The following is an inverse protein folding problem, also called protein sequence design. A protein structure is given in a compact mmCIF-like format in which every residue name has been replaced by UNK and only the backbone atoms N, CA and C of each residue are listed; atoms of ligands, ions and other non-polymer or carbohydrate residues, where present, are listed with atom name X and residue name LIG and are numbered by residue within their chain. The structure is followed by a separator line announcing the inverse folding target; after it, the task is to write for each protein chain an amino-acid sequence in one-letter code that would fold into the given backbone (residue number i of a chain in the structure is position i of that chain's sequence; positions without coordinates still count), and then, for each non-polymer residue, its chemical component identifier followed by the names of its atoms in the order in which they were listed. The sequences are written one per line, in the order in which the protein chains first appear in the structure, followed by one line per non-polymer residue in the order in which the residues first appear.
data_IF_156284083946
#
_entry.id   IF_156284083946
#
_cell.length_a   1.000
_cell.length_b   1.000
_cell.length_c   1.000
_cell.angle_alpha   90.00
_cell.angle_beta   90.00
_cell.angle_gamma   90.00
#
_symmetry.space_group_name_H-M   'P 1'
#
loop_
_entity.id
_entity.type
_entity.pdbx_description
1 polymer ?
#
# COMPACT_ATOMS: atom_id res chain seq x y z
N UNK A 1 8.40 -15.33 -9.52
CA UNK A 1 7.92 -15.73 -8.20
C UNK A 1 7.05 -14.76 -7.72
N UNK A 2 5.98 -15.95 -7.32
CA UNK A 2 4.69 -15.28 -6.71
C UNK A 2 4.45 -14.42 -5.70
N UNK A 3 5.38 -14.37 -4.92
CA UNK A 3 5.44 -12.86 -4.15
C UNK A 3 5.44 -11.80 -4.69
N UNK A 4 5.91 -11.90 -6.26
CA UNK A 4 6.40 -10.50 -7.25
C UNK A 4 4.91 -10.16 -7.31
N UNK A 5 4.07 -11.38 -8.16
CA UNK A 5 3.05 -11.06 -9.20
C UNK A 5 2.17 -10.88 -7.90
N UNK A 6 1.87 -11.33 -6.25
CA UNK A 6 0.76 -10.65 -5.78
C UNK A 6 1.00 -9.39 -5.31
N UNK A 7 2.23 -9.02 -5.09
CA UNK A 7 2.54 -7.87 -4.20
C UNK A 7 2.52 -6.88 -4.96
N UNK A 8 2.78 -6.58 -6.22
CA UNK A 8 2.67 -5.78 -7.19
C UNK A 8 1.37 -5.42 -7.53
N UNK A 9 0.39 -6.46 -7.43
CA UNK A 9 -1.37 -6.16 -7.44
C UNK A 9 -1.25 -5.49 -6.24
N UNK A 10 -0.95 -5.80 -5.15
CA UNK A 10 -1.16 -5.20 -4.28
C UNK A 10 -0.70 -3.72 -4.08
N UNK A 11 0.61 -3.39 -4.72
CA UNK A 11 0.68 -1.69 -4.38
C UNK A 11 -0.25 -0.82 -5.41
N UNK A 12 -0.53 -2.04 -6.84
CA UNK A 12 -1.17 -1.37 -7.88
C UNK A 12 -2.77 -0.90 -7.64
N UNK A 13 -3.33 -1.41 -6.81
CA UNK A 13 -4.60 -1.67 -6.56
C UNK A 13 -5.02 -0.51 -4.95
N UNK A 14 -4.17 0.90 -5.69
CA UNK A 14 -4.65 2.07 -4.55
C UNK A 14 -6.49 2.27 -4.94
N UNK A 15 -7.00 2.14 -3.49
CA UNK A 15 -8.30 2.36 -3.47
C UNK A 15 -8.51 4.02 -3.08
N UNK A 16 -8.90 4.63 -4.01
CA UNK A 16 -8.99 6.36 -3.70
C UNK A 16 -10.42 6.51 -3.90
N UNK A 17 -10.96 7.54 -3.31
CA UNK A 17 -12.60 7.85 -3.05
C UNK A 17 -13.14 7.82 -4.17
N UNK A 18 -12.84 7.95 -5.25
CA UNK A 18 -13.20 7.87 -6.84
C UNK A 18 -14.06 6.24 -7.21
N UNK A 19 -12.85 5.51 -6.86
CA UNK A 19 -12.74 4.21 -6.95
C UNK A 19 -13.79 3.26 -6.08
N UNK A 20 -13.26 3.88 -4.50
CA UNK A 20 -14.62 3.41 -3.71
C UNK A 20 -16.05 3.75 -4.03
N UNK A 21 -16.63 4.86 -4.68
CA UNK A 21 -17.86 5.57 -4.95
C UNK A 21 -17.89 4.86 -5.78
N UNK A 22 -17.43 3.99 -7.20
CA UNK A 22 -17.53 3.40 -8.03
C UNK A 22 -17.95 2.20 -7.12
N UNK A 23 -17.36 1.46 -6.56
CA UNK A 23 -17.73 0.03 -6.15
C UNK A 23 -18.71 -0.04 -5.13
N UNK A 24 -18.91 1.08 -4.25
CA UNK A 24 -20.07 1.24 -3.65
C UNK A 24 -21.64 1.34 -4.38
N UNK A 25 -21.05 1.85 -5.58
CA UNK A 25 -22.81 2.16 -6.05
C UNK A 25 -23.05 1.28 -7.16
N UNK A 26 -21.69 -0.27 -7.65
CA UNK A 26 -21.49 -1.04 -8.84
C UNK A 26 -23.43 -1.26 -8.34
N UNK A 27 -24.03 -2.20 -9.89
CA UNK A 27 -24.90 -2.85 -9.89
C UNK A 27 -24.61 -3.93 -9.67
N UNK A 28 -23.56 -4.65 -9.75
CA UNK A 28 -23.09 -5.83 -9.20
C UNK A 28 -23.15 -6.20 -7.65
N UNK A 29 -22.66 -4.72 -6.63
CA UNK A 29 -22.77 -4.74 -5.14
C UNK A 29 -24.19 -4.76 -5.26
N UNK A 30 -25.27 -3.89 -5.52
CA UNK A 30 -26.54 -3.87 -5.65
C UNK A 30 -27.64 -4.74 -5.79
N UNK A 31 -27.13 -5.92 -6.62
CA UNK A 31 -27.46 -7.59 -7.44
C UNK A 31 -27.37 -8.20 -6.37
N UNK A 32 -25.92 -7.84 -5.89
CA UNK A 32 -25.53 -9.26 -4.52
C UNK A 32 -26.38 -8.96 -2.84
N UNK A 33 -26.66 -7.51 -3.38
CA UNK A 33 -26.84 -7.33 -1.36
C UNK A 33 -28.62 -7.81 -1.83
N UNK A 34 -28.97 -7.42 -2.90
CA UNK A 34 -30.43 -7.75 -2.95
C UNK A 34 -30.54 -9.07 -2.56
N UNK A 35 -30.00 -10.21 -3.39
CA UNK A 35 -29.73 -11.47 -3.60
C UNK A 35 -29.50 -12.11 -1.94
N UNK A 36 -28.48 -11.44 -1.14
CA UNK A 36 -28.10 -11.77 0.13
C UNK A 36 -29.07 -11.30 1.37
N UNK A 37 -29.90 -10.31 1.06
CA UNK A 37 -30.47 -9.45 2.16
C UNK A 37 -32.31 -10.37 1.30
N UNK A 38 -32.45 -11.25 0.42
CA UNK A 38 -34.28 -12.07 0.00
C UNK A 38 -34.85 -10.48 -0.16
N UNK A 39 -34.48 -9.34 -1.19
CA UNK A 39 -34.68 -7.95 -0.93
C UNK A 39 -35.86 -8.35 -2.54
N UNK A 40 -37.05 -8.43 -2.69
CA UNK A 40 -37.42 -8.06 -4.13
C UNK A 40 -38.42 -7.03 -4.17
N UNK A 41 -37.71 -5.98 -4.73
CA UNK A 41 -38.33 -4.71 -5.39
C UNK A 41 -39.93 -4.79 -6.31
N UNK A 42 -40.07 -5.72 -6.62
CA UNK A 42 -41.53 -6.07 -7.45
C UNK A 42 -42.69 -6.34 -6.17
N UNK A 43 -41.85 -6.70 -4.79
CA UNK A 43 -43.42 -7.32 -3.35
C UNK A 43 -43.06 -5.79 -2.86
N UNK A 44 -42.40 -4.58 -3.17
CA UNK A 44 -42.29 -3.08 -2.41
C UNK A 44 -41.42 -3.43 -1.63
N UNK A 45 -39.79 -4.30 -1.21
CA UNK A 45 -39.09 -4.02 -0.73
C UNK A 45 -38.07 -3.11 -1.22
N UNK A 46 -37.76 -2.46 0.05
CA UNK A 46 -36.62 -0.88 -0.25
C UNK A 46 -35.76 -1.09 0.80
N UNK A 47 -34.23 -0.99 -0.27
CA UNK A 47 -32.78 -0.94 0.48
C UNK A 47 -32.40 0.21 0.61
N UNK A 48 -32.02 1.07 1.42
CA UNK A 48 -31.29 2.06 1.43
C UNK A 48 -29.93 2.00 2.21
N UNK A 49 -28.84 2.86 1.60
CA UNK A 49 -27.51 2.19 1.88
C UNK A 49 -27.38 3.98 2.48
N UNK A 50 -26.72 3.89 3.49
CA UNK A 50 -25.79 4.72 4.36
C UNK A 50 -24.47 4.20 4.99
N UNK A 51 -23.44 4.80 4.49
CA UNK A 51 -22.14 4.35 4.12
C UNK A 51 -21.73 5.78 5.36
N UNK A 52 -20.71 4.94 6.11
CA UNK A 52 -19.81 5.72 7.15
C UNK A 52 -19.05 5.52 6.50
N UNK A 53 -18.33 7.02 5.95
CA UNK A 53 -17.00 7.46 4.97
C UNK A 53 -15.91 8.14 6.26
N UNK A 54 -14.90 8.47 5.94
CA UNK A 54 -13.68 9.89 6.35
C UNK A 54 -12.87 9.67 4.94
N UNK A 55 -13.57 10.61 4.04
CA UNK A 55 -12.80 10.98 3.37
C UNK A 55 -11.74 11.87 3.62
N UNK A 56 -10.52 11.71 2.59
CA UNK A 56 -9.48 12.39 3.36
C UNK A 56 -8.70 13.13 1.86
N UNK A 57 -8.69 14.34 1.90
CA UNK A 57 -8.01 14.95 0.73
C UNK A 57 -6.61 15.83 0.90
N UNK A 58 -6.09 16.06 0.32
CA UNK A 58 -4.35 16.45 0.07
C UNK A 58 -4.54 17.75 -0.35
N UNK A 59 -5.15 18.87 0.08
CA UNK A 59 -4.77 20.35 -0.56
C UNK A 59 -3.82 20.95 -0.29
N UNK A 60 -3.11 21.88 -0.84
CA UNK A 60 -2.31 22.77 -0.94
C UNK A 60 -1.25 22.70 0.89
N UNK A 61 -1.06 20.94 0.71
CA UNK A 61 -0.11 20.72 1.56
C UNK A 61 -0.65 20.48 2.60
N UNK A 62 -2.09 20.97 3.19
CA UNK A 62 -3.02 20.19 4.51
C UNK A 62 -3.51 19.59 3.80
N UNK A 63 -3.92 18.48 4.78
CA UNK A 63 -4.80 17.15 5.17
C UNK A 63 -6.01 17.28 5.44
N UNK A 64 -7.18 17.36 4.83
CA UNK A 64 -8.51 17.50 5.36
C UNK A 64 -9.19 16.34 5.31
N UNK A 65 -9.30 15.83 6.65
CA UNK A 65 -10.04 14.15 6.87
C UNK A 65 -11.55 15.18 7.74
N UNK A 66 -12.41 14.34 7.70
CA UNK A 66 -13.72 13.79 8.45
C UNK A 66 -14.98 13.30 8.32
N UNK A 67 -15.65 13.06 9.38
CA UNK A 67 -16.41 12.31 9.73
C UNK A 67 -17.59 12.64 8.54
N UNK A 68 -18.05 11.51 7.74
CA UNK A 68 -19.13 12.21 6.86
C UNK A 68 -20.25 10.41 6.52
N UNK A 69 -21.58 10.99 6.97
CA UNK A 69 -22.35 9.80 6.46
C UNK A 69 -22.79 10.01 4.90
N UNK A 70 -22.42 9.75 4.04
CA UNK A 70 -22.46 9.44 2.76
C UNK A 70 -24.11 8.52 2.51
N UNK A 71 -24.31 9.14 1.29
CA UNK A 71 -26.11 8.74 0.63
C UNK A 71 -25.17 8.04 -0.73
N UNK A 72 -25.81 7.12 -1.73
CA UNK A 72 -25.64 6.93 -3.13
C UNK A 72 -25.64 7.68 -3.69
N UNK A 73 -26.64 8.97 -3.81
CA UNK A 73 -26.67 10.31 -4.70
C UNK A 73 -25.11 11.20 -4.65
N UNK A 74 -24.54 10.60 -3.60
CA UNK A 74 -23.30 11.94 -3.03
C UNK A 74 -22.12 11.06 -3.87
N UNK A 75 -21.86 9.34 -4.00
CA UNK A 75 -20.98 8.58 -4.25
C UNK A 75 -21.47 8.67 -6.15
N UNK A 76 -22.43 8.65 -6.09
CA UNK A 76 -22.62 8.70 -7.80
C UNK A 76 -22.30 10.03 -8.11
N UNK A 77 -22.34 11.32 -7.33
CA UNK A 77 -21.55 12.50 -8.13
C UNK A 77 -20.03 11.90 -7.99
N UNK A 78 -19.15 11.73 -6.50
CA UNK A 78 -17.83 11.34 -6.63
C UNK A 78 -17.52 10.32 -7.78
N UNK A 79 -17.75 8.97 -8.20
CA UNK A 79 -17.56 8.18 -9.16
C UNK A 79 -17.52 8.95 -10.44
N UNK A 80 -17.95 10.04 -10.53
CA UNK A 80 -17.82 10.61 -11.94
C UNK A 80 -16.90 11.99 -11.70
N UNK A 81 -16.41 12.01 -11.10
CA UNK A 81 -15.49 13.23 -10.77
C UNK A 81 -14.11 12.78 -10.82
N UNK A 82 -13.63 12.24 -12.19
CA UNK A 82 -12.67 11.56 -11.91
C UNK A 82 -11.57 12.72 -12.46
N UNK A 83 -11.61 13.63 -12.86
CA UNK A 83 -10.82 14.41 -12.98
C UNK A 83 -10.51 15.12 -11.64
N UNK A 84 -10.87 15.27 -10.50
CA UNK A 84 -9.92 15.50 -9.33
C UNK A 84 -8.88 14.49 -9.17
N UNK A 85 -8.79 13.69 -9.46
CA UNK A 85 -7.16 12.85 -9.70
C UNK A 85 -5.98 13.75 -10.66
N UNK A 86 -6.89 14.43 -11.30
CA UNK A 86 -5.56 15.52 -11.95
C UNK A 86 -5.83 16.78 -11.16
N UNK A 87 -6.35 17.42 -10.40
CA UNK A 87 -6.49 18.40 -9.57
C UNK A 87 -5.87 18.63 -8.05
N UNK A 88 -5.90 17.29 -7.74
CA UNK A 88 -5.22 17.29 -6.64
C UNK A 88 -4.06 16.21 -6.88
N UNK A 89 -2.98 16.38 -7.44
CA UNK A 89 -1.45 15.32 -7.43
C UNK A 89 -0.98 14.98 -6.20
N UNK A 90 -1.24 15.90 -5.43
CA UNK A 90 -0.99 14.95 -3.70
C UNK A 90 -1.71 13.95 -2.93
N UNK A 91 -2.71 13.94 -4.11
CA UNK A 91 -3.67 13.17 -3.39
C UNK A 91 -3.54 11.66 -3.78
N UNK A 92 -3.20 10.56 -2.55
CA UNK A 92 -2.46 9.18 -2.61
C UNK A 92 -1.19 9.21 -2.96
N UNK A 93 -0.65 10.30 -2.98
CA UNK A 93 0.83 10.45 -3.10
C UNK A 93 1.87 9.55 -2.17
N UNK A 94 1.85 9.20 -1.19
CA UNK A 94 2.61 8.32 -0.50
C UNK A 94 2.39 6.81 -1.00
N UNK A 95 0.63 6.52 -1.28
CA UNK A 95 0.45 5.08 -1.78
C UNK A 95 1.44 5.02 -3.44
N UNK A 96 1.32 5.96 -4.24
CA UNK A 96 1.99 6.02 -5.29
C UNK A 96 3.43 5.96 -5.51
N UNK A 97 4.04 7.17 -4.61
CA UNK A 97 5.63 6.83 -3.99
C UNK A 97 6.07 5.41 -3.86
N UNK A 98 5.39 4.68 -3.10
CA UNK A 98 5.17 3.07 -2.65
C UNK A 98 5.29 2.45 -3.74
N UNK A 99 4.63 2.56 -4.33
CA UNK A 99 3.95 1.38 -5.82
C UNK A 99 5.27 1.79 -6.75
N UNK A 100 5.51 3.04 -7.09
CA UNK A 100 7.28 3.45 -7.63
C UNK A 100 8.39 3.31 -7.33
N UNK A 101 8.81 2.96 -5.76
CA UNK A 101 9.60 2.57 -5.29
C UNK A 101 9.54 1.07 -5.52
N UNK A 102 8.07 0.46 -5.41
CA UNK A 102 7.94 -1.33 -5.38
C UNK A 102 8.37 -1.51 -6.56
N UNK A 103 8.30 -0.96 -7.83
CA UNK A 103 8.59 -1.28 -9.15
C UNK A 103 9.86 -1.21 -9.28
N UNK A 104 10.76 0.10 -8.87
CA UNK A 104 12.10 -0.11 -9.20
C UNK A 104 13.32 -1.08 -8.50
N UNK A 105 12.42 -1.88 -7.21
CA UNK A 105 12.95 -3.05 -7.18
C UNK A 105 13.28 -4.11 -7.97
N UNK A 106 12.30 -4.07 -9.22
CA UNK A 106 12.14 -5.25 -10.10
C UNK A 106 13.15 -5.83 -11.09
N UNK A 107 13.85 -4.64 -11.56
CA UNK A 107 15.29 -4.58 -12.19
C UNK A 107 16.33 -5.15 -11.27
N UNK A 108 16.62 -5.38 -10.20
CA UNK A 108 17.83 -5.19 -9.68
C UNK A 108 16.96 -7.23 -8.46
N UNK A 109 15.78 -7.28 -8.89
CA UNK A 109 15.87 -8.97 -8.86
C UNK A 109 15.82 -9.74 -9.66
N UNK A 110 15.75 -9.33 -11.43
CA UNK A 110 16.25 -10.07 -12.15
C UNK A 110 17.62 -10.13 -12.15
N UNK A 111 18.27 -9.38 -11.75
CA UNK A 111 20.12 -9.46 -11.37
C UNK A 111 20.34 -10.81 -10.53
N UNK A 112 19.50 -10.33 -9.23
CA UNK A 112 19.34 -10.80 -8.09
C UNK A 112 18.90 -12.35 -7.90
N UNK A 113 18.52 -12.99 -9.12
CA UNK A 113 18.21 -14.32 -9.20
C UNK A 113 18.80 -15.19 -10.34
N UNK A 114 20.08 -14.59 -10.27
CA UNK A 114 21.47 -15.25 -11.03
C UNK A 114 21.94 -16.18 -9.36
N UNK A 115 21.96 -15.59 -8.34
CA UNK A 115 22.85 -16.18 -7.38
C UNK A 115 21.63 -16.67 -6.27
N UNK A 116 21.65 -17.50 -5.60
CA UNK A 116 20.80 -18.35 -4.76
C UNK A 116 20.86 -17.48 -3.43
N UNK A 117 21.84 -16.76 -2.50
CA UNK A 117 21.37 -16.43 -1.44
C UNK A 117 21.19 -14.77 -1.58
N UNK A 118 21.46 -14.32 -2.74
CA UNK A 118 20.98 -12.91 -3.41
C UNK A 118 19.45 -13.33 -3.77
N UNK A 119 19.20 -14.41 -3.87
CA UNK A 119 17.20 -14.67 -4.44
C UNK A 119 16.93 -14.25 -2.90
N UNK A 120 16.84 -15.57 -2.02
CA UNK A 120 16.49 -15.09 -0.95
C UNK A 120 16.11 -14.01 -0.26
N UNK A 121 16.99 -13.53 -0.03
CA UNK A 121 17.37 -11.85 0.02
C UNK A 121 16.50 -10.95 -0.37
N UNK A 122 16.56 -10.95 -1.81
CA UNK A 122 15.47 -10.18 -2.49
C UNK A 122 14.20 -10.77 -2.27
N UNK A 123 13.99 -11.76 -2.33
CA UNK A 123 12.67 -12.75 -1.83
C UNK A 123 11.49 -11.97 -0.50
N UNK A 124 12.67 -12.14 0.45
CA UNK A 124 12.15 -10.99 1.32
C UNK A 124 12.17 -9.56 1.21
N UNK A 125 12.94 -9.02 0.81
CA UNK A 125 12.26 -7.55 0.63
C UNK A 125 11.25 -7.10 -0.39
N UNK A 126 10.74 -8.15 -1.60
CA UNK A 126 9.50 -8.20 -2.31
C UNK A 126 8.70 -8.49 -1.37
N UNK A 127 8.37 -9.17 -0.30
CA UNK A 127 7.31 -9.63 0.50
C UNK A 127 6.93 -8.40 1.62
N UNK A 128 7.86 -8.02 1.54
CA UNK A 128 7.61 -6.16 3.10
C UNK A 128 6.27 -5.56 2.76
N UNK A 129 5.63 -5.36 1.33
CA UNK A 129 4.08 -4.96 1.08
C UNK A 129 3.37 -6.12 1.74
N UNK A 130 3.14 -6.91 2.20
CA UNK A 130 2.69 -7.79 3.25
C UNK A 130 2.65 -7.50 3.93
N UNK A 131 2.86 -7.15 4.91
CA UNK A 131 2.91 -6.07 6.31
C UNK A 131 2.06 -4.92 6.46
N UNK A 132 2.28 -4.14 5.04
CA UNK A 132 1.20 -2.68 5.03
C UNK A 132 0.17 -2.93 4.60
N UNK A 133 -0.97 -2.90 5.63
CA UNK A 133 -2.09 -3.09 5.69
C UNK A 133 -2.70 -2.10 6.69
N UNK A 134 -3.99 -1.62 6.82
CA UNK A 134 -4.79 -0.92 7.64
C UNK A 134 -5.28 0.31 7.02
N UNK A 135 -5.81 1.16 7.90
CA UNK A 135 -5.81 2.42 7.55
C UNK A 135 -4.74 3.44 7.31
N UNK A 136 -5.25 4.90 6.70
CA UNK A 136 -4.01 5.76 6.15
C UNK A 136 -3.33 6.01 7.37
N UNK A 137 -3.64 6.06 8.40
CA UNK A 137 -2.45 6.38 10.05
C UNK A 137 -1.58 5.70 10.16
N UNK A 138 -2.19 4.17 9.96
CA UNK A 138 -1.44 2.68 10.30
C UNK A 138 -0.43 2.38 8.92
N UNK A 139 -0.99 2.66 7.57
CA UNK A 139 -0.40 2.44 6.13
C UNK A 139 0.72 2.79 6.36
N UNK A 140 1.17 4.64 5.99
CA UNK A 140 2.01 5.03 6.35
C UNK A 140 3.01 5.19 6.88
N UNK A 141 3.14 4.88 8.36
CA UNK A 141 4.30 4.45 9.07
C UNK A 141 5.04 3.23 8.41
N UNK A 142 3.94 2.48 7.78
CA UNK A 142 4.38 0.80 8.28
C UNK A 142 5.01 0.99 6.41
N UNK A 143 4.70 1.79 5.68
CA UNK A 143 5.07 1.80 4.42
C UNK A 143 6.63 2.55 4.59
N UNK A 144 7.01 3.40 5.38
CA UNK A 144 7.87 4.12 5.40
C UNK A 144 8.88 2.81 6.48
N UNK A 145 8.30 2.05 7.42
CA UNK A 145 8.92 1.17 8.15
C UNK A 145 9.50 0.00 7.21
N UNK A 146 8.93 -0.22 6.13
CA UNK A 146 9.54 -1.64 5.24
C UNK A 146 10.29 -0.95 3.94
N UNK A 147 10.47 0.49 3.81
CA UNK A 147 11.67 0.82 2.80
C UNK A 147 13.19 0.63 4.06
N UNK A 148 12.80 1.17 5.07
CA UNK A 148 13.78 1.19 5.59
C UNK A 148 14.41 -0.15 6.09
N UNK A 149 13.61 -0.97 6.36
CA UNK A 149 13.81 -2.59 6.28
C UNK A 149 14.20 -3.11 4.92
N UNK A 150 13.72 -2.35 3.76
CA UNK A 150 14.32 -3.03 2.59
C UNK A 150 16.08 -2.62 2.05
N UNK A 151 16.21 -1.65 2.56
CA UNK A 151 17.42 -0.68 2.65
C UNK A 151 18.44 -1.67 3.23
N UNK A 152 17.98 -2.02 4.28
CA UNK A 152 18.88 -2.69 5.71
C UNK A 152 19.66 -4.25 4.72
N UNK A 153 18.01 -4.56 3.97
CA UNK A 153 18.06 -6.14 2.99
C UNK A 153 19.33 -5.99 2.16
N UNK A 154 18.59 -4.61 1.58
CA UNK A 154 19.79 -4.40 0.24
C UNK A 154 20.95 -4.03 0.27
N UNK A 155 21.61 -3.72 1.93
CA UNK A 155 23.08 -3.19 2.12
C UNK A 155 23.56 -4.44 1.94
N UNK A 156 24.89 -4.22 1.29
CA UNK A 156 26.42 -5.55 0.97
C UNK A 156 26.86 -5.77 2.20
N UNK A 157 27.09 -7.19 2.71
CA UNK A 157 27.61 -7.32 3.99
C UNK A 157 28.87 -6.95 3.82
N UNK A 158 29.73 -6.64 3.03
CA UNK A 158 30.72 -5.83 3.26
C UNK A 158 31.01 -5.13 4.54
N UNK A 159 29.73 -4.35 4.77
CA UNK A 159 29.82 -3.44 6.00
C UNK A 159 30.28 -4.26 7.50
N UNK A 160 29.32 -5.31 7.29
CA UNK A 160 29.42 -5.99 8.76
C UNK A 160 30.55 -7.04 8.79
N UNK A 161 31.39 -7.27 7.75
CA UNK A 161 32.69 -7.84 8.49
C UNK A 161 33.90 -6.96 8.77
N UNK A 162 33.86 -5.56 8.13
CA UNK A 162 34.80 -4.59 8.70
C UNK A 162 35.00 -4.43 9.68
N UNK A 163 33.78 -4.27 10.96
CA UNK A 163 33.71 -3.80 12.16
C UNK A 163 34.20 -4.65 13.06
N UNK A 164 33.89 -7.08 12.70
CA UNK A 164 34.47 -7.47 13.28
C UNK A 164 35.87 -7.60 13.25
N UNK A 165 36.75 -7.57 12.53
CA UNK A 165 37.95 -7.07 11.87
C UNK A 165 38.94 -6.46 12.67
N UNK A 166 37.88 -4.99 12.69
CA UNK A 166 39.41 -4.00 13.48
C UNK A 166 39.29 -4.15 15.19
N UNK A 167 38.06 -4.92 15.28
CA UNK A 167 38.03 -4.85 16.97
C UNK A 167 38.96 -6.14 17.65
N UNK A 168 39.60 -6.61 16.64
CA UNK A 168 40.15 -8.25 17.06
C UNK A 168 42.03 -8.05 16.72
N UNK A 169 42.53 -6.96 16.11
CA UNK A 169 43.79 -6.26 16.38
C UNK A 169 44.56 -6.07 17.23
N UNK A 170 43.69 -5.38 18.31
CA UNK A 170 44.40 -4.81 19.92
C UNK A 170 45.98 -5.96 20.53
N UNK A 171 46.77 -5.44 20.20
CA UNK A 171 48.04 -6.57 20.67
C UNK A 171 47.88 -6.13 22.23
N UNK A 172 47.89 -7.00 22.61
CA UNK A 172 48.16 -7.36 24.63
C UNK A 172 49.63 -6.74 24.75
N UNK A 173 49.60 -5.79 25.65
CA UNK A 173 50.82 -5.27 26.25
C UNK A 173 51.72 -5.91 27.12
N UNK A 174 53.14 -6.64 26.61
CA UNK A 174 53.56 -7.67 27.08
C UNK A 174 53.96 -6.76 28.43
N UNK A 175 53.94 -7.12 29.72
CA UNK A 175 54.81 -6.56 31.40
C UNK A 175 55.95 -6.87 31.49
N UNK A 176 56.32 -5.74 31.84
CA UNK A 176 58.00 -5.93 32.28
C UNK A 176 57.50 -5.49 33.90
#
# INVERSE_FOLDING_TARGET
TRAVIWNLHKVMAIKDEIFVAHQLTSEEKHRRDRARFSIDPERGDRLSYRHLNRPQFALWGREFAWNMKTRDWMLNIMKRLKWLRRVLPDWHRPERDFRDWYLSLLPGFEQAARRTSDYERFLQVLRLPEEVSGYREIRYPKMAEARARAEKLLQPEAAAEGVQRESRSVPKPERV
#
